data_IF_513015973477
#
_entry.id   IF_513015973477
#
_cell.length_a   1.000
_cell.length_b   1.000
_cell.length_c   1.000
_cell.angle_alpha   90.00
_cell.angle_beta   90.00
_cell.angle_gamma   90.00
#
_symmetry.space_group_name_H-M   'P 1'
#
loop_
_entity.id
_entity.type
_entity.pdbx_description
1 polymer ?
#
# COMPACT_ATOMS: atom_id res chain seq x y z
N UNK A 1 27.09 15.61 -32.97
CA UNK A 1 25.59 15.15 -32.32
C UNK A 1 26.33 14.74 -31.08
N UNK A 2 26.39 15.05 -29.67
CA UNK A 2 27.22 14.12 -28.81
C UNK A 2 26.23 13.20 -28.12
N UNK A 3 27.13 11.65 -27.95
CA UNK A 3 26.16 10.95 -27.10
C UNK A 3 25.55 11.27 -26.25
N UNK A 4 24.59 10.87 -25.60
CA UNK A 4 24.23 11.16 -24.25
C UNK A 4 24.39 9.66 -23.61
N UNK A 5 24.74 9.07 -23.27
CA UNK A 5 25.03 7.60 -22.96
C UNK A 5 24.48 7.88 -21.13
N UNK A 6 22.97 7.85 -20.83
CA UNK A 6 22.93 7.86 -19.28
C UNK A 6 23.35 6.52 -18.53
N UNK A 7 24.84 6.95 -18.40
CA UNK A 7 25.13 5.98 -16.76
C UNK A 7 25.13 6.22 -15.41
N UNK A 8 23.69 5.70 -15.25
CA UNK A 8 23.51 5.91 -13.53
C UNK A 8 24.71 5.62 -12.98
N UNK A 9 25.05 6.65 -12.23
CA UNK A 9 25.80 6.12 -11.42
C UNK A 9 25.23 6.10 -9.95
N UNK A 10 25.44 4.70 -9.55
CA UNK A 10 24.91 3.77 -8.33
C UNK A 10 25.91 4.16 -7.40
N UNK A 11 25.70 5.28 -6.86
CA UNK A 11 26.48 5.48 -5.01
C UNK A 11 25.54 4.55 -4.22
N UNK A 12 26.43 3.91 -3.95
CA UNK A 12 26.42 2.66 -2.41
C UNK A 12 26.31 3.46 -1.31
N UNK A 13 25.63 4.02 -0.42
CA UNK A 13 25.39 4.21 0.60
C UNK A 13 25.89 4.07 1.86
N UNK A 14 26.95 3.34 2.77
CA UNK A 14 26.78 2.32 3.68
C UNK A 14 26.16 3.04 4.92
N UNK A 15 25.25 1.71 5.43
CA UNK A 15 24.03 1.95 6.52
C UNK A 15 25.09 3.07 7.55
N UNK A 16 25.92 3.10 7.39
CA UNK A 16 27.16 3.65 8.70
C UNK A 16 27.22 4.73 8.47
N UNK A 17 26.65 5.79 6.90
CA UNK A 17 27.01 6.83 6.24
C UNK A 17 26.15 7.93 6.40
N UNK A 18 24.69 7.46 6.58
CA UNK A 18 23.48 7.59 6.47
C UNK A 18 22.89 8.16 7.94
N UNK A 19 22.88 9.45 8.22
CA UNK A 19 22.40 9.97 9.72
C UNK A 19 21.36 9.25 10.76
N UNK A 20 21.56 8.12 11.67
CA UNK A 20 21.19 7.08 12.05
C UNK A 20 19.16 7.83 11.91
N UNK A 21 18.52 6.72 11.59
CA UNK A 21 17.23 7.35 11.33
C UNK A 21 16.74 7.66 12.09
N UNK A 22 15.84 8.77 12.87
CA UNK A 22 15.42 9.46 14.14
C UNK A 22 14.87 8.65 14.25
N UNK A 23 14.32 7.81 15.48
CA UNK A 23 13.64 6.91 15.86
C UNK A 23 12.62 8.21 16.77
N UNK A 24 11.56 7.76 16.29
CA UNK A 24 10.47 8.52 17.47
C UNK A 24 9.50 7.47 17.78
N UNK A 25 9.84 7.79 19.32
CA UNK A 25 9.19 7.25 20.62
C UNK A 25 7.57 7.51 20.13
N UNK A 26 6.44 6.17 20.62
CA UNK A 26 4.94 6.20 20.30
C UNK A 26 4.06 7.08 20.86
N UNK A 27 4.86 8.11 21.96
CA UNK A 27 4.46 9.43 22.84
C UNK A 27 4.50 10.21 21.99
N UNK A 28 5.78 10.32 21.60
CA UNK A 28 6.28 11.41 20.59
C UNK A 28 5.33 11.33 19.19
N UNK A 29 5.09 10.25 18.67
CA UNK A 29 4.49 10.51 17.22
C UNK A 29 3.13 10.24 17.61
N UNK A 30 2.22 10.26 18.87
CA UNK A 30 1.16 10.89 19.33
C UNK A 30 1.01 12.30 19.32
N UNK A 31 1.85 12.75 19.94
CA UNK A 31 1.67 14.69 20.20
C UNK A 31 1.76 15.40 19.20
N UNK A 32 2.32 14.68 18.24
CA UNK A 32 2.79 15.18 16.80
C UNK A 32 1.46 14.95 16.38
N UNK A 33 1.13 14.09 16.01
CA UNK A 33 -0.29 13.56 15.53
C UNK A 33 -1.42 14.52 16.47
N UNK A 34 -1.64 14.82 17.31
CA UNK A 34 -2.70 15.17 17.83
C UNK A 34 -2.19 16.95 18.03
N UNK A 35 -1.11 17.71 17.92
CA UNK A 35 -0.61 19.16 17.08
C UNK A 35 -1.33 19.20 15.79
N UNK A 36 -1.28 17.91 14.89
CA UNK A 36 -1.24 18.34 13.22
C UNK A 36 -3.58 18.88 13.57
N UNK A 37 -3.80 17.93 14.46
CA UNK A 37 -5.74 18.00 14.00
C UNK A 37 -5.70 19.21 14.86
N UNK A 38 -5.39 20.40 15.41
CA UNK A 38 -5.42 21.58 16.32
C UNK A 38 -5.71 22.71 15.34
N UNK A 39 -5.40 22.65 14.25
CA UNK A 39 -6.77 23.21 12.86
C UNK A 39 -6.47 22.70 11.71
N UNK A 40 -7.39 23.50 10.60
CA UNK A 40 -7.18 23.15 8.98
C UNK A 40 -6.21 22.91 8.79
N UNK A 41 -5.32 22.64 7.63
CA UNK A 41 -4.18 22.71 6.49
C UNK A 41 -2.93 22.35 7.65
N UNK A 42 -3.10 22.17 8.87
CA UNK A 42 -1.83 22.43 9.56
C UNK A 42 -0.06 21.58 9.62
N UNK A 43 -0.91 20.29 8.78
CA UNK A 43 0.03 18.86 8.18
C UNK A 43 1.46 18.95 8.00
N UNK A 44 1.53 20.52 7.29
CA UNK A 44 2.79 20.59 6.42
C UNK A 44 3.60 21.50 7.44
N UNK A 45 2.60 22.51 8.32
CA UNK A 45 3.44 23.75 9.17
C UNK A 45 3.76 22.39 10.17
N UNK A 46 3.02 21.72 11.25
CA UNK A 46 3.58 20.59 11.68
C UNK A 46 4.57 19.64 11.99
N UNK A 47 4.36 19.22 10.22
CA UNK A 47 5.66 18.47 9.92
C UNK A 47 6.94 18.95 9.69
N UNK A 48 6.89 20.60 9.63
CA UNK A 48 8.56 21.24 9.34
C UNK A 48 8.81 21.30 11.01
N UNK A 49 7.78 22.02 11.43
CA UNK A 49 7.86 22.24 13.12
C UNK A 49 9.18 21.21 13.72
N UNK A 50 8.32 19.41 13.57
CA UNK A 50 9.07 18.64 14.19
C UNK A 50 9.55 17.80 13.62
N UNK A 51 10.32 18.44 12.43
CA UNK A 51 11.01 17.44 10.83
C UNK A 51 10.70 16.48 10.75
N UNK A 52 9.80 15.84 10.53
CA UNK A 52 8.86 15.05 9.80
C UNK A 52 8.70 15.42 8.18
N UNK A 53 8.52 14.18 7.66
CA UNK A 53 7.97 14.64 5.94
C UNK A 53 6.56 14.64 6.23
N UNK A 54 6.31 15.42 5.71
CA UNK A 54 4.55 15.67 5.17
C UNK A 54 3.39 14.22 5.35
N UNK A 55 4.22 13.16 4.13
CA UNK A 55 3.94 11.71 4.19
C UNK A 55 3.63 11.10 4.89
N UNK A 56 4.89 11.12 6.00
CA UNK A 56 5.28 10.17 7.07
C UNK A 56 3.92 10.78 8.54
N UNK A 57 3.84 11.94 8.73
CA UNK A 57 2.89 12.45 9.24
C UNK A 57 1.29 12.40 8.81
N UNK A 58 0.79 12.30 7.41
CA UNK A 58 0.03 11.81 6.83
C UNK A 58 -0.72 9.99 7.01
N UNK A 59 0.63 9.68 6.95
CA UNK A 59 0.17 8.05 7.76
C UNK A 59 0.11 7.74 9.11
N UNK A 60 0.77 8.34 9.90
CA UNK A 60 0.48 8.47 11.28
C UNK A 60 -0.64 9.28 11.75
N UNK A 61 -1.30 10.05 10.83
CA UNK A 61 -2.79 10.55 10.77
C UNK A 61 -3.64 9.29 10.85
N UNK A 62 -3.47 8.67 9.79
CA UNK A 62 -4.17 7.50 9.05
C UNK A 62 -3.89 6.35 10.92
N UNK A 63 -3.10 6.31 11.13
CA UNK A 63 -2.85 4.88 11.98
C UNK A 63 -3.37 5.26 13.53
N UNK A 64 -3.35 6.48 13.40
CA UNK A 64 -3.95 7.31 14.74
C UNK A 64 -5.28 7.47 14.69
N UNK A 65 -6.42 7.64 13.70
CA UNK A 65 -8.00 6.92 13.64
C UNK A 65 -7.72 5.77 13.66
N UNK A 66 -7.28 4.92 12.96
CA UNK A 66 -7.44 3.29 12.78
C UNK A 66 -6.93 2.74 14.26
N UNK A 67 -6.53 3.73 15.44
CA UNK A 67 -5.97 3.06 16.19
C UNK A 67 -4.36 2.04 16.77
N UNK A 68 -4.05 2.37 15.41
CA UNK A 68 -2.84 1.27 14.67
C UNK A 68 -1.63 1.92 15.41
N UNK A 69 -2.00 3.41 15.82
CA UNK A 69 -0.49 3.97 16.04
C UNK A 69 -0.28 4.03 17.48
N UNK A 70 1.21 2.97 17.55
CA UNK A 70 1.07 2.65 19.10
C UNK A 70 0.81 1.42 19.80
N UNK A 71 0.87 0.68 18.65
CA UNK A 71 -0.03 -0.64 19.03
C UNK A 71 1.27 -1.67 18.74
N UNK A 72 2.55 -1.88 19.97
CA UNK A 72 3.31 -2.87 19.39
C UNK A 72 2.47 -4.30 19.14
N UNK A 73 2.32 -4.40 17.31
CA UNK A 73 1.76 -5.85 17.06
C UNK A 73 3.07 -6.58 16.51
N UNK A 74 3.67 -7.60 17.30
CA UNK A 74 4.87 -8.29 17.16
C UNK A 74 4.80 -8.27 15.40
N UNK A 75 6.08 -8.11 14.72
CA UNK A 75 6.43 -8.54 13.62
C UNK A 75 5.43 -10.13 13.04
N UNK A 76 4.86 -10.25 12.46
CA UNK A 76 4.59 -11.56 11.58
C UNK A 76 5.35 -12.02 10.55
N UNK A 77 5.99 -12.95 10.93
CA UNK A 77 6.35 -14.03 9.99
C UNK A 77 5.33 -14.86 8.94
N UNK A 78 5.55 -14.66 7.76
CA UNK A 78 4.90 -15.34 6.84
C UNK A 78 5.31 -16.49 5.92
N UNK A 79 5.40 -17.79 6.29
CA UNK A 79 5.78 -18.74 5.64
C UNK A 79 5.67 -18.82 4.03
N UNK A 80 7.27 -18.50 3.70
CA UNK A 80 7.38 -18.99 2.38
C UNK A 80 7.59 -20.17 1.83
N UNK A 81 6.72 -21.04 1.30
CA UNK A 81 6.91 -22.33 0.60
C UNK A 81 7.79 -22.15 -1.04
N UNK A 82 9.12 -22.20 -0.84
CA UNK A 82 9.84 -22.71 -2.08
C UNK A 82 9.63 -23.69 -2.43
N UNK A 83 8.65 -24.25 -3.58
CA UNK A 83 9.30 -25.21 -4.19
C UNK A 83 9.94 -25.39 -5.27
N UNK A 84 10.76 -26.88 -4.90
CA UNK A 84 12.15 -27.29 -5.46
C UNK A 84 11.65 -27.52 -7.05
N UNK A 85 11.92 -26.53 -7.70
CA UNK A 85 11.99 -26.46 -8.97
C UNK A 85 13.60 -27.71 -9.44
N UNK A 86 12.86 -28.63 -9.57
CA UNK A 86 13.97 -29.88 -10.39
C UNK A 86 14.36 -29.18 -11.60
N UNK A 87 15.74 -29.19 -11.97
CA UNK A 87 16.04 -28.36 -13.33
C UNK A 87 15.59 -28.90 -14.25
N UNK A 88 14.34 -28.35 -14.53
CA UNK A 88 14.08 -28.73 -16.11
C UNK A 88 14.99 -28.13 -17.01
N UNK A 89 15.72 -28.89 -18.02
CA UNK A 89 15.69 -28.26 -19.64
C UNK A 89 14.59 -28.37 -20.03
N UNK A 90 14.97 -26.63 -19.94
CA UNK A 90 14.17 -26.09 -21.02
C UNK A 90 13.82 -26.65 -22.32
N UNK A 91 12.61 -26.88 -22.34
CA UNK A 91 11.83 -26.11 -23.65
C UNK A 91 11.02 -25.15 -23.29
N UNK A 92 11.34 -24.12 -24.17
CA UNK A 92 10.52 -22.98 -24.26
C UNK A 92 8.91 -22.96 -23.96
N UNK A 93 8.64 -23.21 -23.60
CA UNK A 93 6.99 -23.01 -23.32
C UNK A 93 6.91 -22.39 -21.80
N UNK A 94 6.79 -21.22 -21.65
CA UNK A 94 5.70 -20.18 -20.42
C UNK A 94 4.77 -20.73 -20.30
N UNK A 95 4.81 -21.67 -19.17
CA UNK A 95 3.64 -22.34 -18.23
C UNK A 95 3.40 -21.62 -17.74
N UNK A 96 2.23 -20.23 -17.79
CA UNK A 96 1.68 -19.76 -16.99
C UNK A 96 0.93 -20.55 -16.13
N UNK A 97 1.34 -20.70 -15.13
CA UNK A 97 0.42 -21.37 -13.96
C UNK A 97 -1.48 -20.68 -13.83
N UNK A 98 -2.18 -21.88 -13.80
CA UNK A 98 -3.40 -21.53 -13.95
C UNK A 98 -4.01 -20.89 -12.64
N UNK A 99 -3.64 -19.24 -13.09
CA UNK A 99 -4.32 -17.90 -11.72
C UNK A 99 -5.51 -18.92 -12.06
N UNK A 100 -5.81 -19.47 -10.68
CA UNK A 100 -7.51 -19.80 -10.32
C UNK A 100 -8.15 -18.78 -10.54
N UNK A 101 -8.71 -18.17 -11.12
CA UNK A 101 -9.28 -16.97 -10.78
C UNK A 101 -10.31 -16.35 -10.33
N UNK A 102 -11.20 -17.88 -9.87
CA UNK A 102 -11.90 -18.16 -9.20
C UNK A 102 -12.04 -17.19 -7.45
N UNK A 103 -10.79 -16.79 -6.82
CA UNK A 103 -10.32 -16.18 -5.87
C UNK A 103 -10.47 -14.65 -6.02
N UNK A 104 -10.57 -13.99 -7.17
CA UNK A 104 -10.18 -12.85 -7.55
C UNK A 104 -12.19 -12.25 -7.06
N UNK A 105 -11.84 -11.17 -6.40
CA UNK A 105 -13.10 -10.28 -5.82
C UNK A 105 -13.22 -9.49 -6.34
N UNK A 106 -14.25 -9.07 -7.24
CA UNK A 106 -14.62 -7.62 -8.04
C UNK A 106 -15.26 -6.57 -7.23
N UNK A 107 -14.68 -5.40 -6.61
CA UNK A 107 -15.32 -4.57 -5.98
C UNK A 107 -15.88 -3.32 -7.57
N UNK A 108 -16.98 -3.34 -7.29
CA UNK A 108 -17.70 -2.37 -8.09
C UNK A 108 -18.67 -1.31 -7.76
N UNK A 109 -18.44 -0.16 -7.43
CA UNK A 109 -18.35 1.08 -7.34
C UNK A 109 -19.53 2.75 -7.77
N UNK A 110 -20.63 2.30 -7.74
CA UNK A 110 -21.84 3.15 -8.01
C UNK A 110 -21.50 4.61 -8.18
N UNK A 111 -22.19 5.22 -8.92
CA UNK A 111 -21.87 6.69 -8.72
C UNK A 111 -23.07 7.35 -7.36
N UNK A 112 -23.99 6.56 -7.29
CA UNK A 112 -24.58 6.61 -5.68
C UNK A 112 -24.13 6.35 -4.23
N UNK A 113 -22.69 6.08 -4.18
CA UNK A 113 -21.84 5.65 -3.30
C UNK A 113 -21.91 4.20 -2.74
N UNK A 114 -22.91 3.56 -3.25
CA UNK A 114 -23.26 2.01 -2.90
C UNK A 114 -21.99 0.97 -3.79
N UNK A 115 -21.59 0.03 -3.17
CA UNK A 115 -20.69 -1.01 -3.86
C UNK A 115 -21.23 -2.13 -3.82
N UNK A 116 -20.96 -2.69 -4.78
CA UNK A 116 -21.12 -4.39 -4.82
C UNK A 116 -19.87 -5.06 -5.12
N UNK A 117 -19.42 -5.92 -4.34
CA UNK A 117 -18.29 -6.94 -4.32
C UNK A 117 -18.79 -8.26 -4.96
N UNK A 118 -17.88 -8.78 -5.74
CA UNK A 118 -18.13 -9.83 -6.17
C UNK A 118 -17.44 -10.85 -6.93
N UNK A 119 -17.79 -12.33 -6.87
CA UNK A 119 -16.31 -13.11 -7.57
C UNK A 119 -16.23 -12.46 -9.10
N UNK A 120 -14.97 -12.99 -9.50
CA UNK A 120 -14.50 -12.64 -10.69
C UNK A 120 -15.10 -13.89 -11.67
N UNK A 121 -15.72 -14.96 -10.71
CA UNK A 121 -16.68 -15.53 -12.09
C UNK A 121 -18.03 -15.80 -12.20
N UNK A 122 -18.59 -14.34 -11.27
CA UNK A 122 -19.91 -14.20 -11.81
C UNK A 122 -20.61 -13.89 -12.97
N UNK A 123 -21.67 -14.54 -13.14
CA UNK A 123 -22.21 -14.67 -14.81
C UNK A 123 -22.83 -12.93 -15.41
N UNK A 124 -22.45 -12.57 -15.93
CA UNK A 124 -22.57 -11.25 -16.61
C UNK A 124 -23.95 -10.90 -16.43
N UNK A 125 -24.77 -11.68 -17.50
CA UNK A 125 -26.74 -11.64 -16.91
C UNK A 125 -26.87 -11.46 -15.34
N UNK A 126 -26.19 -11.98 -14.74
CA UNK A 126 -26.80 -11.66 -13.35
C UNK A 126 -26.44 -10.24 -12.48
N UNK A 127 -25.36 -9.73 -13.00
CA UNK A 127 -24.69 -8.52 -12.47
C UNK A 127 -25.47 -7.85 -13.53
N UNK A 128 -25.96 -7.64 -14.63
CA UNK A 128 -26.75 -6.76 -15.40
C UNK A 128 -27.98 -6.89 -14.54
N UNK A 129 -28.74 -7.58 -14.28
CA UNK A 129 -29.54 -7.12 -13.30
C UNK A 129 -30.01 -7.04 -12.49
N UNK A 130 -28.91 -7.04 -11.35
CA UNK A 130 -28.76 -6.55 -10.00
C UNK A 130 -27.84 -4.94 -10.33
N UNK A 131 -27.09 -4.37 -11.29
CA UNK A 131 -26.65 -2.95 -11.35
C UNK A 131 -27.94 -2.21 -11.03
N UNK A 132 -28.86 -2.03 -12.04
CA UNK A 132 -30.12 -1.31 -12.11
C UNK A 132 -30.76 -1.13 -11.05
N UNK A 133 -31.27 -2.34 -10.41
CA UNK A 133 -31.70 -2.42 -9.11
C UNK A 133 -30.77 -1.13 -7.73
N UNK A 134 -29.26 -1.79 -7.89
CA UNK A 134 -27.96 -1.27 -6.70
C UNK A 134 -28.49 0.32 -7.43
N UNK A 135 -27.78 0.88 -8.80
CA UNK A 135 -27.92 2.19 -8.98
C UNK A 135 -29.47 3.33 -8.47
N UNK A 136 -30.03 2.50 -8.60
CA UNK A 136 -31.53 3.58 -7.70
C UNK A 136 -31.48 4.46 -9.02
N UNK A 137 -32.92 4.52 -9.31
CA UNK A 137 -33.27 5.98 -10.49
C UNK A 137 -32.66 7.51 -9.91
#
# INVERSE_FOLDING_TARGET
MADHKFRPEIEVLSAADVPRRRHWDDAEKIRIVEESFLGDRQVSATARRHGVSRSLLTIWRRQYRAGELGVDAPPAFIPLAVSPVAPAVVPVTAQEAPRDTRDVQLEIVFRNGRRLLVPSSVEPEVLARLLPALEGR
#
